data_IF_138638651301
#
_entry.id   IF_138638651301
#
_cell.length_a   1.000
_cell.length_b   1.000
_cell.length_c   1.000
_cell.angle_alpha   90.00
_cell.angle_beta   90.00
_cell.angle_gamma   90.00
#
_symmetry.space_group_name_H-M   'P 1'
#
loop_
_entity.id
_entity.type
_entity.pdbx_description
1 polymer ?
#
# COMPACT_ATOMS: atom_id res chain seq x y z
N UNK A 1 -34.91 -17.13 -6.94
CA UNK A 1 -34.21 -15.76 -6.48
C UNK A 1 -32.64 -16.29 -6.42
N UNK A 2 -32.39 -17.50 -6.22
CA UNK A 2 -31.21 -17.79 -5.90
C UNK A 2 -30.39 -17.68 -6.90
N UNK A 3 -30.56 -18.41 -8.47
CA UNK A 3 -30.07 -18.72 -9.41
C UNK A 3 -29.70 -17.00 -10.03
N UNK A 4 -31.24 -15.91 -10.27
CA UNK A 4 -30.70 -15.32 -10.53
C UNK A 4 -29.82 -14.34 -9.90
N UNK A 5 -29.56 -14.04 -8.59
CA UNK A 5 -28.60 -13.30 -7.90
C UNK A 5 -26.94 -14.39 -8.29
N UNK A 6 -27.25 -15.51 -8.49
CA UNK A 6 -26.22 -16.33 -8.85
C UNK A 6 -25.53 -15.62 -10.49
N UNK A 7 -26.39 -15.25 -11.22
CA UNK A 7 -26.08 -15.29 -12.72
C UNK A 7 -25.52 -13.22 -12.83
N UNK A 8 -26.14 -12.66 -11.93
CA UNK A 8 -25.75 -11.28 -11.42
C UNK A 8 -24.65 -11.19 -11.31
N UNK A 9 -23.93 -12.17 -10.12
CA UNK A 9 -22.23 -11.87 -9.79
C UNK A 9 -21.69 -12.45 -10.86
N UNK A 10 -21.96 -13.70 -11.43
CA UNK A 10 -21.19 -14.19 -12.76
C UNK A 10 -21.00 -12.83 -13.89
N UNK A 11 -22.28 -12.28 -14.05
CA UNK A 11 -21.98 -10.68 -15.00
C UNK A 11 -21.11 -10.03 -14.35
N UNK A 12 -21.32 -9.46 -13.01
CA UNK A 12 -20.26 -8.82 -12.54
C UNK A 12 -18.96 -8.99 -12.27
N UNK A 13 -18.45 -10.54 -12.35
CA UNK A 13 -17.65 -10.84 -12.20
C UNK A 13 -16.56 -11.21 -13.72
N UNK A 14 -17.22 -11.12 -14.37
CA UNK A 14 -16.90 -11.39 -15.66
C UNK A 14 -16.73 -9.73 -16.40
N UNK A 15 -17.30 -8.88 -16.07
CA UNK A 15 -17.11 -6.98 -16.34
C UNK A 15 -16.20 -6.91 -15.76
N UNK A 16 -15.66 -7.05 -14.40
CA UNK A 16 -14.54 -7.09 -12.98
C UNK A 16 -13.44 -7.37 -14.20
N UNK A 17 -13.24 -8.49 -14.59
CA UNK A 17 -11.91 -9.73 -15.56
C UNK A 17 -11.91 -8.61 -16.69
N UNK A 18 -12.93 -7.81 -17.18
CA UNK A 18 -12.95 -7.37 -18.63
C UNK A 18 -12.33 -5.85 -18.35
N UNK A 19 -12.39 -5.12 -17.45
CA UNK A 19 -12.42 -4.30 -17.27
C UNK A 19 -10.45 -4.50 -16.55
N UNK A 20 -10.29 -5.67 -15.55
CA UNK A 20 -9.02 -5.16 -15.11
C UNK A 20 -7.88 -5.84 -16.43
N UNK A 21 -8.54 -6.27 -17.69
CA UNK A 21 -7.57 -6.66 -18.80
C UNK A 21 -7.40 -5.60 -19.63
N UNK A 22 -8.33 -4.43 -19.52
CA UNK A 22 -8.01 -3.03 -20.32
C UNK A 22 -7.34 -2.78 -19.63
N UNK A 23 -7.50 -2.04 -18.39
CA UNK A 23 -6.14 -1.87 -17.24
C UNK A 23 -4.45 -1.96 -17.84
N UNK A 24 -4.94 -3.34 -17.33
CA UNK A 24 -3.39 -3.90 -17.66
C UNK A 24 -3.12 -3.82 -19.16
N UNK A 25 -3.95 -3.50 -20.32
CA UNK A 25 -2.84 -3.06 -21.39
C UNK A 25 -2.67 -1.43 -21.37
N UNK A 26 -3.87 -0.63 -20.63
CA UNK A 26 -3.54 1.22 -20.90
C UNK A 26 -2.08 1.03 -20.23
N UNK A 27 -1.53 -0.16 -19.01
CA UNK A 27 -0.82 0.47 -18.05
C UNK A 27 0.44 -0.06 -18.72
N UNK A 28 0.47 -0.88 -19.74
CA UNK A 28 1.75 -1.11 -20.67
C UNK A 28 2.15 -0.31 -21.63
N UNK A 29 0.63 0.01 -22.14
CA UNK A 29 1.05 1.38 -23.44
C UNK A 29 2.03 2.08 -22.89
N UNK A 30 1.10 3.14 -21.47
CA UNK A 30 1.54 4.00 -20.90
C UNK A 30 3.20 3.81 -20.46
N UNK A 31 3.70 2.52 -19.62
CA UNK A 31 5.08 2.25 -19.56
C UNK A 31 6.14 2.46 -21.22
N UNK A 32 4.99 1.44 -22.08
CA UNK A 32 6.28 2.28 -23.29
C UNK A 32 6.40 3.35 -24.24
N UNK A 33 5.17 4.30 -23.53
CA UNK A 33 4.74 5.75 -24.36
C UNK A 33 6.23 6.50 -23.25
N UNK A 34 6.23 6.32 -21.83
CA UNK A 34 6.99 6.84 -20.95
C UNK A 34 8.68 6.47 -21.36
N UNK A 35 9.32 5.39 -21.47
CA UNK A 35 10.26 4.48 -21.93
C UNK A 35 10.63 5.47 -23.38
N UNK A 36 9.95 5.75 -23.71
CA UNK A 36 10.07 6.33 -25.44
C UNK A 36 10.08 7.69 -25.48
N UNK A 37 9.59 8.27 -24.39
CA UNK A 37 9.47 10.04 -23.99
C UNK A 37 11.04 10.11 -23.31
N UNK A 38 11.56 9.02 -22.10
CA UNK A 38 12.57 9.51 -21.67
C UNK A 38 13.85 9.40 -22.57
N UNK A 39 13.92 8.25 -23.68
CA UNK A 39 14.99 7.80 -24.48
C UNK A 39 15.07 9.22 -25.46
N UNK A 40 13.95 10.48 -25.64
CA UNK A 40 13.64 10.92 -26.84
C UNK A 40 14.34 12.41 -25.84
N UNK A 41 14.07 12.79 -24.65
CA UNK A 41 14.71 13.88 -24.08
C UNK A 41 15.97 13.25 -23.87
N UNK A 42 16.50 11.96 -23.62
CA UNK A 42 17.74 12.02 -23.25
C UNK A 42 18.81 12.27 -24.49
N UNK A 43 18.01 12.23 -25.45
CA UNK A 43 18.87 12.27 -26.73
C UNK A 43 18.52 13.87 -27.50
N UNK A 44 17.84 14.83 -26.94
CA UNK A 44 17.78 16.16 -27.03
C UNK A 44 18.85 17.10 -26.32
N UNK A 45 19.28 17.02 -25.42
CA UNK A 45 19.47 17.63 -24.55
C UNK A 45 20.61 17.52 -23.91
N UNK A 46 21.37 16.32 -24.14
CA UNK A 46 23.05 16.19 -23.95
C UNK A 46 23.23 15.97 -22.38
N UNK A 47 22.16 16.53 -21.33
CA UNK A 47 22.60 16.83 -19.99
C UNK A 47 22.10 15.00 -19.59
N UNK A 48 22.80 14.25 -18.63
CA UNK A 48 22.57 13.14 -18.40
C UNK A 48 20.95 13.26 -17.71
N UNK A 49 19.75 12.21 -17.99
CA UNK A 49 18.58 12.66 -17.10
C UNK A 49 18.42 13.07 -16.20
N UNK A 50 17.90 13.73 -15.13
CA UNK A 50 16.84 13.61 -14.25
C UNK A 50 16.32 12.06 -13.93
N UNK A 51 16.80 11.04 -12.90
CA UNK A 51 16.44 9.91 -13.36
C UNK A 51 14.83 10.29 -12.31
N UNK A 52 13.80 10.24 -12.73
CA UNK A 52 12.51 10.30 -12.29
C UNK A 52 11.96 8.86 -11.90
N UNK A 53 12.89 7.95 -10.08
CA UNK A 53 12.39 7.04 -10.01
C UNK A 53 10.70 6.66 -10.15
N UNK A 54 9.86 7.70 -9.80
CA UNK A 54 8.06 7.51 -9.61
C UNK A 54 7.99 6.92 -11.30
N UNK A 55 8.84 7.17 -12.46
CA UNK A 55 8.32 6.61 -13.53
C UNK A 55 8.45 5.24 -13.92
N UNK A 56 9.16 4.57 -12.78
CA UNK A 56 10.03 3.55 -13.04
C UNK A 56 9.15 2.31 -11.83
N UNK A 57 8.57 2.80 -11.27
CA UNK A 57 7.63 1.52 -10.90
C UNK A 57 7.13 0.35 -11.29
N UNK A 58 7.56 -0.76 -11.16
CA UNK A 58 6.85 -1.78 -11.67
C UNK A 58 5.66 -2.00 -11.04
N UNK A 59 4.52 -1.93 -11.61
CA UNK A 59 3.48 -2.42 -11.08
C UNK A 59 3.09 -3.36 -10.69
N UNK A 60 4.22 -4.54 -10.58
CA UNK A 60 3.72 -5.71 -10.16
C UNK A 60 4.24 -5.53 -8.71
N UNK A 61 5.24 -4.54 -8.52
CA UNK A 61 5.69 -4.45 -6.91
C UNK A 61 4.51 -3.90 -6.48
N UNK A 62 3.70 -2.85 -6.92
CA UNK A 62 3.16 -2.24 -6.61
C UNK A 62 1.77 -2.67 -5.95
N UNK A 63 1.06 -3.77 -6.50
CA UNK A 63 -0.28 -4.21 -6.34
C UNK A 63 0.01 -5.55 -5.12
N UNK A 64 1.66 -5.97 -4.99
CA UNK A 64 1.39 -6.88 -3.83
C UNK A 64 1.46 -6.02 -2.54
N UNK A 65 2.16 -4.75 -2.68
CA UNK A 65 2.25 -3.75 -1.58
C UNK A 65 0.88 -3.20 -1.08
N UNK A 66 0.13 -3.13 -2.22
CA UNK A 66 -1.48 -2.94 -1.57
C UNK A 66 -2.46 -3.61 -1.27
N UNK A 67 -2.07 -5.02 -1.83
CA UNK A 67 -2.64 -6.22 -0.97
C UNK A 67 -2.41 -6.16 0.49
N UNK A 68 -0.97 -6.49 0.53
CA UNK A 68 -0.24 -6.11 1.76
C UNK A 68 -1.08 -5.54 2.59
N UNK A 69 -1.21 -3.65 2.27
CA UNK A 69 -1.74 -3.08 3.00
C UNK A 69 -3.03 -3.02 3.68
N UNK A 70 -3.66 -3.44 2.36
CA UNK A 70 -5.08 -3.92 2.93
C UNK A 70 -5.28 -4.80 4.05
N UNK A 71 -4.39 -5.97 4.00
CA UNK A 71 -4.03 -7.63 4.54
C UNK A 71 -3.98 -7.08 6.46
N UNK A 72 -2.97 -6.00 6.37
CA UNK A 72 -2.63 -5.54 7.15
C UNK A 72 -3.38 -4.90 8.42
N UNK A 73 -4.24 -3.96 7.61
CA UNK A 73 -5.56 -2.94 8.06
C UNK A 73 -6.46 -3.81 8.39
N UNK A 74 -6.56 -4.66 7.79
CA UNK A 74 -8.21 -5.77 8.23
C UNK A 74 -7.39 -6.73 9.25
N UNK A 75 -6.59 -6.96 9.83
CA UNK A 75 -5.96 -7.47 10.26
C UNK A 75 -5.59 -6.83 11.60
N UNK A 76 -5.85 -5.32 11.94
CA UNK A 76 -6.06 -4.54 12.86
C UNK A 76 -7.11 -4.13 13.11
N UNK A 77 -8.05 -4.57 12.41
CA UNK A 77 -9.82 -4.12 12.42
C UNK A 77 -9.76 -2.96 12.07
N UNK A 78 -9.31 -2.38 11.38
CA UNK A 78 -9.43 -1.17 10.54
C UNK A 78 -10.22 -1.03 9.81
N UNK A 79 -11.64 -0.53 9.80
CA UNK A 79 -12.99 0.04 9.16
C UNK A 79 -12.82 0.02 7.84
N UNK A 80 -11.63 1.28 7.87
CA UNK A 80 -11.62 1.64 6.40
C UNK A 80 -10.84 0.80 5.22
N UNK A 81 -10.40 -0.66 5.78
CA UNK A 81 -9.20 -1.08 5.06
C UNK A 81 -9.79 -1.50 3.44
N UNK A 82 -11.21 -1.52 2.70
CA UNK A 82 -11.60 -2.35 2.47
C UNK A 82 -11.55 -0.98 0.97
N UNK A 83 -11.30 0.40 1.40
CA UNK A 83 -11.20 1.10 0.61
C UNK A 83 -9.84 2.20 0.57
N UNK A 84 -8.83 1.55 1.06
CA UNK A 84 -7.12 1.93 1.68
C UNK A 84 -6.75 1.37 0.11
N UNK A 85 -5.69 2.59 -0.55
CA UNK A 85 -4.62 2.20 -1.66
C UNK A 85 -4.04 3.44 -1.10
N UNK A 86 -2.58 3.07 -1.96
CA UNK A 86 -1.83 3.31 -2.11
C UNK A 86 -1.45 4.49 -3.60
N UNK A 87 -1.21 5.24 -2.94
CA UNK A 87 -1.06 6.92 -4.15
C UNK A 87 0.52 6.84 -4.28
N UNK A 88 0.58 6.71 -6.06
CA UNK A 88 2.33 5.95 -5.92
C UNK A 88 2.93 8.28 -6.30
N UNK A 89 1.77 8.80 -6.84
CA UNK A 89 2.68 10.38 -6.95
C UNK A 89 2.80 10.92 -5.02
N UNK A 90 2.27 10.67 -4.10
CA UNK A 90 2.03 11.08 -2.84
C UNK A 90 3.39 10.23 -1.96
N UNK A 91 3.72 8.80 -2.63
CA UNK A 91 3.62 7.99 -1.34
C UNK A 91 3.11 7.18 -0.68
N UNK A 92 1.79 7.42 -0.39
CA UNK A 92 0.94 7.76 1.20
C UNK A 92 -0.18 6.75 0.51
N UNK A 93 -0.54 6.20 2.13
CA UNK A 93 -1.86 5.80 1.63
C UNK A 93 -3.10 6.85 1.54
N UNK A 94 -4.10 6.37 0.90
CA UNK A 94 -5.48 7.19 0.87
C UNK A 94 -6.49 6.63 1.14
N UNK A 95 -7.72 7.02 1.79
CA UNK A 95 -8.86 6.03 2.24
C UNK A 95 -9.83 6.76 1.89
N UNK A 96 -11.00 6.50 0.97
CA UNK A 96 -12.25 6.73 0.34
C UNK A 96 -11.75 7.81 -0.40
N UNK A 97 -10.65 7.87 -1.34
CA UNK A 97 -9.99 8.46 -2.40
C UNK A 97 -9.48 10.08 -1.68
N UNK A 98 -9.31 9.92 -0.58
CA UNK A 98 -9.07 11.09 0.47
C UNK A 98 -7.07 10.63 0.60
N UNK A 99 -6.52 11.61 1.37
CA UNK A 99 -4.67 11.47 1.61
C UNK A 99 -5.50 10.80 3.07
N UNK A 100 -4.82 10.41 4.13
CA UNK A 100 -4.75 9.68 5.19
C UNK A 100 -4.82 11.64 6.01
N UNK A 101 -4.00 12.59 6.09
CA UNK A 101 -4.48 14.09 6.77
C UNK A 101 -6.44 14.45 7.01
N UNK A 102 -6.39 14.32 5.72
CA UNK A 102 -7.85 14.60 5.48
C UNK A 102 -8.72 13.49 6.00
N UNK A 103 -8.53 12.55 5.67
CA UNK A 103 -9.36 10.86 6.25
C UNK A 103 -10.00 11.00 7.36
N UNK A 104 -8.64 11.09 8.30
CA UNK A 104 -8.79 10.87 10.07
C UNK A 104 -7.63 11.92 10.51
N UNK A 105 -7.77 11.97 11.58
CA UNK A 105 -7.07 12.84 12.37
C UNK A 105 -5.69 12.11 13.08
N UNK A 106 -5.24 12.91 13.50
CA UNK A 106 -3.61 12.67 13.40
C UNK A 106 -3.12 11.51 13.87
N UNK A 107 -3.57 10.90 15.06
CA UNK A 107 -3.64 9.70 15.38
C UNK A 107 -3.38 8.14 14.39
N UNK A 108 -4.24 8.39 13.18
CA UNK A 108 -4.31 7.45 12.28
C UNK A 108 -3.05 7.48 11.19
N UNK A 109 -2.92 8.57 11.48
CA UNK A 109 -1.17 9.40 10.60
C UNK A 109 -0.31 8.19 10.55
N UNK A 110 0.19 7.98 12.05
CA UNK A 110 0.78 7.79 12.80
C UNK A 110 1.17 6.16 12.28
N UNK A 111 -0.54 4.99 12.79
CA UNK A 111 -0.57 3.86 12.77
C UNK A 111 -0.55 4.22 10.94
N UNK A 112 -1.00 4.64 9.93
CA UNK A 112 -1.02 4.45 8.29
C UNK A 112 0.71 4.24 7.41
N UNK A 113 1.32 5.22 8.68
CA UNK A 113 2.95 5.41 8.19
C UNK A 113 3.75 4.12 8.52
N UNK A 114 3.00 3.36 9.68
CA UNK A 114 3.49 2.05 10.15
C UNK A 114 3.14 1.05 9.61
N UNK A 115 1.75 0.94 8.76
CA UNK A 115 1.71 -0.14 8.43
C UNK A 115 2.27 -0.19 6.67
N UNK A 116 2.87 1.07 6.13
CA UNK A 116 3.55 1.04 4.92
C UNK A 116 4.96 0.97 5.37
N UNK A 117 5.56 1.12 6.54
CA UNK A 117 6.64 0.67 7.19
C UNK A 117 6.70 -1.14 7.32
N UNK A 118 5.93 -1.20 7.62
CA UNK A 118 5.81 -3.04 7.89
C UNK A 118 5.65 -3.61 6.47
N UNK A 119 4.53 -2.87 5.42
CA UNK A 119 3.91 -3.68 4.03
C UNK A 119 5.41 -3.70 3.60
N UNK A 120 6.20 -2.59 3.32
CA UNK A 120 7.40 -2.85 2.06
C UNK A 120 8.70 -3.69 2.50
N UNK A 121 8.88 -3.97 3.58
CA UNK A 121 9.92 -5.02 4.05
C UNK A 121 9.74 -6.35 3.37
N UNK A 122 7.85 -6.70 3.72
CA UNK A 122 7.76 -7.90 3.14
C UNK A 122 7.47 -8.02 1.74
N UNK A 123 7.57 -6.99 1.04
CA UNK A 123 6.90 -7.25 -0.17
C UNK A 123 8.64 -7.32 -1.05
N UNK A 124 9.31 -6.56 -0.52
CA UNK A 124 10.80 -6.74 -0.56
C UNK A 124 11.65 -8.00 -0.45
N UNK A 125 10.73 -8.58 0.69
CA UNK A 125 11.57 -9.90 1.02
C UNK A 125 11.00 -11.29 0.21
N UNK A 126 10.30 -10.91 -1.45
CA UNK A 126 10.22 -11.79 -2.19
C UNK A 126 11.51 -11.57 -3.07
N UNK A 127 11.57 -12.94 -4.04
CA UNK A 127 12.47 -13.21 -4.56
C UNK A 127 13.47 -11.96 -5.73
N UNK A 128 12.49 -11.55 -6.16
CA UNK A 128 12.56 -10.35 -6.56
C UNK A 128 13.39 -9.04 -6.44
N UNK A 129 13.56 -8.80 -5.14
CA UNK A 129 14.50 -8.11 -4.56
C UNK A 129 16.10 -8.08 -4.30
N UNK A 130 16.53 -7.49 -4.72
CA UNK A 130 18.00 -7.64 -4.86
C UNK A 130 18.25 -7.51 -3.57
N UNK A 131 17.85 -6.70 -2.81
CA UNK A 131 18.59 -6.47 -1.14
C UNK A 131 17.43 -6.35 -0.12
N UNK A 132 17.55 -7.04 0.67
CA UNK A 132 16.75 -7.43 1.60
C UNK A 132 16.71 -6.86 3.11
N UNK A 133 16.02 -5.50 3.51
CA UNK A 133 16.47 -5.03 4.58
C UNK A 133 15.95 -6.09 5.92
N UNK A 134 16.89 -6.43 7.09
CA UNK A 134 16.20 -7.71 7.76
C UNK A 134 16.28 -7.23 9.01
N UNK A 135 16.37 -5.61 9.50
CA UNK A 135 15.84 -4.70 10.64
C UNK A 135 14.55 -4.00 10.26
N UNK A 136 13.88 -3.23 11.07
CA UNK A 136 12.99 -2.07 10.81
C UNK A 136 12.60 -1.86 12.29
N UNK A 137 12.82 -0.54 12.27
CA UNK A 137 12.78 0.26 13.70
C UNK A 137 11.45 1.30 13.34
N UNK A 138 10.81 1.45 14.45
CA UNK A 138 9.50 2.33 14.37
C UNK A 138 9.38 2.96 15.83
N UNK A 139 9.40 4.18 15.52
CA UNK A 139 9.26 4.91 16.73
C UNK A 139 7.58 5.52 16.61
N UNK A 140 7.23 5.35 18.34
CA UNK A 140 5.68 5.63 18.37
C UNK A 140 4.68 5.17 17.60
N UNK A 141 4.65 3.99 16.99
CA UNK A 141 3.39 3.81 15.84
C UNK A 141 1.86 4.04 15.72
N UNK A 142 1.31 4.09 17.70
CA UNK A 142 0.34 4.38 17.97
C UNK A 142 0.34 5.51 19.05
N UNK A 143 1.37 6.03 19.11
CA UNK A 143 1.40 7.37 20.59
C UNK A 143 -0.02 7.92 19.86
N UNK A 144 -0.29 8.65 18.72
CA UNK A 144 -1.59 9.79 19.01
C UNK A 144 -2.95 8.98 18.95
N UNK A 145 -2.82 7.76 18.66
CA UNK A 145 -4.20 7.00 18.74
C UNK A 145 -4.89 7.30 19.87
N UNK A 146 -4.66 7.48 20.97
CA UNK A 146 -5.08 7.93 22.17
C UNK A 146 -5.83 9.09 22.24
N UNK A 147 -5.73 9.74 21.35
CA UNK A 147 -6.40 10.77 21.51
C UNK A 147 -7.99 11.18 20.18
N UNK A 148 -8.12 9.96 19.99
CA UNK A 148 -9.17 9.40 19.16
C UNK A 148 -10.58 9.36 20.24
N UNK A 149 -11.70 10.22 19.39
CA UNK A 149 -12.77 10.36 20.33
C UNK A 149 -13.61 8.71 20.40
N UNK A 150 -12.49 7.60 20.59
CA UNK A 150 -13.23 5.78 20.83
C UNK A 150 -12.15 5.02 21.06
N UNK A 151 -11.75 5.41 22.66
CA UNK A 151 -10.40 4.56 22.73
C UNK A 151 -10.65 3.39 23.38
N UNK A 152 -11.38 2.72 23.00
CA UNK A 152 -11.87 1.23 22.33
C UNK A 152 -11.44 0.43 21.51
N UNK A 153 -11.55 1.36 20.56
CA UNK A 153 -11.64 1.26 19.13
C UNK A 153 -10.04 0.95 18.94
N UNK A 154 -9.05 2.24 19.53
CA UNK A 154 -8.12 2.67 19.33
C UNK A 154 -6.94 1.23 20.13
N UNK A 155 -7.32 1.38 21.34
CA UNK A 155 -6.81 -0.17 21.75
C UNK A 155 -6.47 -1.17 21.43
N UNK A 156 -7.67 -1.49 20.70
CA UNK A 156 -8.05 -3.23 19.54
C UNK A 156 -6.96 -2.75 18.25
N UNK A 157 -7.22 -1.73 17.75
CA UNK A 157 -6.02 -1.31 16.63
C UNK A 157 -4.74 -1.94 16.86
N UNK A 158 -4.28 -0.90 18.64
CA UNK A 158 -2.70 -1.22 18.70
C UNK A 158 -2.56 -2.78 19.46
N UNK A 159 -3.28 -3.17 19.73
CA UNK A 159 -2.94 -4.82 20.25
C UNK A 159 -3.29 -5.67 18.87
N UNK A 160 -4.22 -5.39 17.98
CA UNK A 160 -4.35 -6.26 16.57
C UNK A 160 -2.81 -5.89 16.19
N UNK A 161 -2.43 -4.67 15.71
CA UNK A 161 -0.85 -4.08 14.88
C UNK A 161 -0.16 -5.23 15.53
N UNK A 162 0.33 -5.15 16.95
CA UNK A 162 1.88 -5.31 17.40
C UNK A 162 1.33 -7.11 17.67
N UNK A 163 0.14 -7.62 17.70
CA UNK A 163 -0.11 -9.40 17.36
C UNK A 163 0.55 -9.34 16.46
N UNK A 164 -0.28 -8.92 15.17
CA UNK A 164 0.19 -8.99 13.78
C UNK A 164 1.48 -9.08 13.17
N UNK A 165 2.39 -8.07 14.03
CA UNK A 165 4.40 -7.45 13.94
C UNK A 165 4.58 -9.34 14.66
N UNK A 166 4.30 -9.76 15.64
CA UNK A 166 4.63 -10.43 16.54
C UNK A 166 4.69 -11.96 15.56
N UNK A 167 3.48 -12.30 15.25
CA UNK A 167 3.01 -13.08 14.24
C UNK A 167 4.27 -13.33 13.03
N UNK A 168 3.88 -12.44 11.84
CA UNK A 168 4.67 -12.73 10.59
C UNK A 168 6.12 -11.99 10.72
N UNK A 169 6.55 -11.48 11.88
CA UNK A 169 7.63 -10.83 11.36
C UNK A 169 8.99 -11.91 12.31
N UNK A 170 8.74 -12.92 12.62
CA UNK A 170 9.95 -14.14 13.15
C UNK A 170 10.87 -14.34 12.96
N UNK A 171 11.11 -13.25 11.37
CA UNK A 171 12.81 -13.68 10.71
C UNK A 171 13.38 -12.24 10.64
N UNK A 172 12.89 -11.42 11.81
CA UNK A 172 13.14 -10.18 10.68
C UNK A 172 13.50 -9.31 12.44
N UNK A 173 14.79 -8.26 12.97
CA UNK A 173 14.51 -7.77 13.63
C UNK A 173 13.78 -6.37 13.50
N UNK A 174 12.65 -6.43 14.72
CA UNK A 174 11.63 -5.03 14.68
C UNK A 174 12.53 -4.41 16.22
N UNK A 175 12.12 -3.31 16.00
CA UNK A 175 12.68 -2.08 17.19
C UNK A 175 11.27 -1.31 17.65
N UNK A 176 10.74 -1.51 18.22
CA UNK A 176 9.41 -0.75 18.47
C UNK A 176 9.87 0.23 20.15
N UNK A 177 10.38 1.39 19.58
CA UNK A 177 10.62 2.59 20.36
C UNK A 177 8.89 3.16 20.98
N UNK A 178 8.62 3.54 22.21
CA UNK A 178 7.72 3.67 22.91
C UNK A 178 8.05 4.84 23.64
N UNK A 179 7.25 6.52 22.96
CA UNK A 179 7.19 7.43 24.16
C UNK A 179 6.22 7.40 25.06
#
# INVERSE_FOLDING_TARGET
PRISNLKQKLENYRRAIEISSEISVIQREERHLSSELFEKETEEDGTAPKYDYRQHYDYDMIRPFEERIIDILKNCHYEGYGSARFNMETFDIEVNNKPKSVAHGGGYCGLFNTVVAIALPEVLSTDKAMYRPGILSVDSPVSQLSEAEHKEVSDTLKASLFKFVLEHFKSWQIIIIKQ
#
